data_IF_882255032957
#
_entry.id   IF_882255032957
#
_cell.length_a   1.000
_cell.length_b   1.000
_cell.length_c   1.000
_cell.angle_alpha   90.00
_cell.angle_beta   90.00
_cell.angle_gamma   90.00
#
_symmetry.space_group_name_H-M   'P 1'
#
loop_
_entity.id
_entity.type
_entity.pdbx_description
1 polymer ?
#
# COMPACT_ATOMS: atom_id res chain seq x y z
N UNK A 1 -6.50 -23.34 17.99
CA UNK A 1 -6.83 -22.19 18.64
C UNK A 1 -6.51 -21.40 17.36
N UNK A 2 -7.69 -20.50 17.41
CA UNK A 2 -8.00 -19.51 16.29
C UNK A 2 -7.14 -18.63 16.81
N UNK A 3 -6.60 -17.54 16.52
CA UNK A 3 -5.47 -16.34 17.15
C UNK A 3 -6.59 -15.31 17.01
N UNK A 4 -7.52 -14.82 16.04
CA UNK A 4 -8.86 -14.19 16.76
C UNK A 4 -9.71 -14.49 17.73
N UNK A 5 -9.56 -15.54 18.39
CA UNK A 5 -10.68 -15.93 19.32
C UNK A 5 -9.82 -14.97 20.57
N UNK A 6 -8.38 -14.66 20.63
CA UNK A 6 -7.26 -13.92 21.88
C UNK A 6 -6.85 -12.44 21.55
N UNK A 7 -7.65 -12.31 20.48
CA UNK A 7 -6.86 -10.57 19.81
C UNK A 7 -7.55 -9.98 20.88
N UNK A 8 -7.15 -8.84 21.38
CA UNK A 8 -7.58 -7.47 22.37
C UNK A 8 -8.50 -6.79 21.14
N UNK A 9 -8.82 -5.49 21.63
CA UNK A 9 -10.17 -4.72 20.82
C UNK A 9 -9.18 -3.80 19.84
N UNK A 10 -7.96 -3.21 19.91
CA UNK A 10 -7.15 -2.72 19.44
C UNK A 10 -6.89 -3.12 18.12
N UNK A 11 -6.32 -4.73 18.53
CA UNK A 11 -5.78 -5.27 17.37
C UNK A 11 -6.98 -5.74 16.28
N UNK A 12 -8.09 -6.11 16.99
CA UNK A 12 -9.02 -6.52 16.17
C UNK A 12 -9.70 -5.43 15.16
N UNK A 13 -9.63 -4.51 15.62
CA UNK A 13 -10.11 -2.50 14.69
C UNK A 13 -8.95 -2.68 13.73
N UNK A 14 -7.43 -2.56 14.15
CA UNK A 14 -6.42 -2.58 13.51
C UNK A 14 -6.73 -3.57 12.12
N UNK A 15 -7.09 -4.86 12.14
CA UNK A 15 -7.19 -5.81 11.27
C UNK A 15 -8.48 -5.93 10.49
N UNK A 16 -9.61 -5.27 10.71
CA UNK A 16 -10.62 -5.01 10.26
C UNK A 16 -10.69 -3.80 9.41
N UNK A 17 -9.86 -2.70 10.03
CA UNK A 17 -9.20 -1.54 9.39
C UNK A 17 -8.61 -2.10 7.97
N UNK A 18 -6.99 -2.98 8.11
CA UNK A 18 -6.82 -3.19 7.13
C UNK A 18 -7.03 -4.01 6.10
N UNK A 19 -8.37 -4.77 6.44
CA UNK A 19 -9.28 -5.35 5.15
C UNK A 19 -10.48 -4.99 4.70
N UNK A 20 -10.52 -3.43 4.96
CA UNK A 20 -11.34 -2.63 4.59
C UNK A 20 -10.37 -1.67 3.47
N UNK A 21 -9.26 -1.68 3.80
CA UNK A 21 -8.38 -1.37 3.03
C UNK A 21 -7.64 -2.05 1.35
N UNK A 22 -7.41 -3.03 2.12
CA UNK A 22 -7.45 -4.72 1.31
C UNK A 22 -8.85 -4.78 -0.17
N UNK A 23 -10.16 -4.55 0.51
CA UNK A 23 -11.38 -4.63 -0.13
C UNK A 23 -11.47 -3.10 -0.83
N UNK A 24 -10.97 -1.62 -0.30
CA UNK A 24 -10.98 -0.65 -1.12
C UNK A 24 -10.37 -0.39 -2.48
N UNK A 25 -8.86 -1.03 -2.07
CA UNK A 25 -8.24 -1.69 -3.36
C UNK A 25 -8.33 -2.29 -4.44
N UNK A 26 -9.64 -3.32 -4.22
CA UNK A 26 -9.58 -4.76 -4.79
C UNK A 26 -8.61 -5.82 -4.73
N UNK A 27 -7.92 -5.82 -3.74
CA UNK A 27 -6.96 -6.80 -3.66
C UNK A 27 -7.68 -7.72 -3.26
N UNK A 28 -7.34 -8.66 -3.42
CA UNK A 28 -8.26 -10.34 -3.02
C UNK A 28 -7.43 -11.00 -1.70
N UNK A 29 -7.48 -11.41 -1.00
CA UNK A 29 -6.96 -11.78 0.34
C UNK A 29 -7.81 -13.14 0.56
N UNK A 30 -6.86 -14.21 1.75
CA UNK A 30 -8.09 -14.81 2.55
C UNK A 30 -7.49 -14.89 3.86
N UNK A 31 -7.99 -14.60 4.79
CA UNK A 31 -7.55 -14.55 6.10
C UNK A 31 -7.62 -16.13 6.37
N UNK A 32 -6.47 -16.22 7.12
CA UNK A 32 -5.58 -17.78 7.40
C UNK A 32 -5.44 -17.78 8.95
N UNK A 33 -6.52 -17.73 9.86
CA UNK A 33 -5.95 -18.13 11.34
C UNK A 33 -4.90 -18.98 11.85
N UNK A 34 -4.45 -19.66 11.28
CA UNK A 34 -3.08 -20.30 11.43
C UNK A 34 -2.09 -20.17 10.92
N UNK A 35 -1.91 -18.96 10.14
CA UNK A 35 -0.55 -17.99 9.59
C UNK A 35 -0.03 -18.01 10.87
N UNK A 36 0.85 -18.93 11.35
CA UNK A 36 2.03 -17.91 12.10
C UNK A 36 3.38 -17.99 11.25
N UNK A 37 4.37 -16.70 12.00
CA UNK A 37 5.78 -16.64 11.10
C UNK A 37 6.81 -17.05 12.20
N UNK A 38 7.60 -17.77 12.34
CA UNK A 38 8.85 -18.27 13.05
C UNK A 38 9.50 -16.94 13.12
N UNK A 39 9.42 -15.64 13.58
CA UNK A 39 10.08 -14.39 14.14
C UNK A 39 9.15 -13.73 15.14
N UNK A 40 9.84 -13.68 16.11
CA UNK A 40 8.76 -13.49 17.44
C UNK A 40 8.56 -11.31 17.31
N UNK A 41 9.29 -11.00 15.91
CA UNK A 41 9.17 -9.35 16.79
C UNK A 41 7.56 -9.31 15.68
N UNK A 42 7.16 -9.91 14.99
CA UNK A 42 6.19 -9.14 14.50
C UNK A 42 4.79 -9.10 15.39
N UNK A 43 4.15 -8.03 15.30
CA UNK A 43 2.88 -7.37 16.02
C UNK A 43 1.50 -7.17 14.52
N UNK A 44 0.83 -7.49 15.04
CA UNK A 44 -0.58 -7.07 14.41
C UNK A 44 -0.75 -7.91 13.31
N UNK A 45 -0.14 -7.52 12.50
CA UNK A 45 -0.07 -7.96 10.83
C UNK A 45 0.89 -8.94 10.43
N UNK A 46 0.70 -10.27 10.15
CA UNK A 46 1.57 -10.65 9.05
C UNK A 46 0.93 -11.28 8.05
N UNK A 47 1.58 -11.43 6.54
CA UNK A 47 1.00 -11.73 5.88
C UNK A 47 2.17 -12.58 4.57
N UNK A 48 1.49 -13.47 3.68
CA UNK A 48 2.44 -14.04 2.86
C UNK A 48 1.74 -13.87 1.76
N UNK A 49 2.87 -13.94 0.56
CA UNK A 49 1.53 -14.03 -0.87
C UNK A 49 2.60 -15.81 -1.25
N UNK A 50 1.60 -16.41 -1.60
CA UNK A 50 1.57 -17.54 -2.37
C UNK A 50 1.50 -18.16 -3.46
N UNK A 51 1.83 -18.78 -4.50
CA UNK A 51 1.77 -19.36 -5.88
C UNK A 51 1.57 -20.37 -5.62
N UNK A 52 0.43 -21.48 -6.29
CA UNK A 52 1.02 -22.82 -6.57
C UNK A 52 1.54 -22.80 -7.86
N UNK A 53 2.51 -22.08 -8.72
CA UNK A 53 2.87 -22.29 -9.70
C UNK A 53 5.18 -22.59 -9.49
N UNK A 54 5.01 -22.66 -7.87
CA UNK A 54 6.68 -23.43 -7.25
C UNK A 54 6.56 -24.78 -7.13
N UNK A 55 5.38 -25.44 -7.02
CA UNK A 55 5.25 -26.67 -6.42
C UNK A 55 5.01 -26.14 -4.63
N UNK A 56 5.75 -26.87 -4.11
CA UNK A 56 5.93 -26.85 -1.99
C UNK A 56 6.35 -25.73 -1.55
N UNK A 57 6.96 -25.05 -2.13
CA UNK A 57 8.01 -23.84 -2.40
C UNK A 57 7.12 -22.70 -2.24
N UNK A 58 5.54 -22.63 -2.66
CA UNK A 58 4.88 -21.87 -2.97
C UNK A 58 4.72 -20.33 -2.52
N UNK A 59 5.41 -20.14 -1.01
CA UNK A 59 5.81 -18.73 -1.08
C UNK A 59 6.92 -18.00 -1.19
N UNK A 60 6.44 -16.63 -2.19
CA UNK A 60 7.24 -16.12 -2.58
C UNK A 60 7.51 -15.18 -1.93
N UNK A 61 6.92 -14.15 -1.22
CA UNK A 61 6.83 -13.18 -0.40
C UNK A 61 6.35 -13.39 1.09
N UNK A 62 6.96 -12.73 2.16
CA UNK A 62 6.44 -12.95 3.30
C UNK A 62 7.02 -11.78 4.08
N UNK A 63 5.76 -10.96 5.08
CA UNK A 63 6.19 -10.11 6.00
C UNK A 63 5.19 -9.93 7.07
N UNK A 64 4.98 -8.67 7.54
CA UNK A 64 3.81 -8.20 8.69
C UNK A 64 4.79 -6.82 9.12
N UNK A 65 4.34 -6.24 10.14
CA UNK A 65 4.55 -5.49 11.15
C UNK A 65 4.87 -5.73 12.31
N UNK A 66 6.45 -4.76 12.57
CA UNK A 66 7.30 -5.26 13.40
C UNK A 66 7.40 -3.66 14.40
N UNK A 67 6.82 -3.15 14.94
CA UNK A 67 7.29 -1.70 15.75
C UNK A 67 7.77 -2.19 16.55
N UNK A 68 7.96 -2.99 17.72
CA UNK A 68 8.47 -3.48 18.96
C UNK A 68 10.07 -3.55 18.83
N UNK A 69 10.20 -4.07 17.80
CA UNK A 69 11.63 -4.14 17.42
C UNK A 69 12.65 -2.73 17.08
N UNK A 70 11.58 -1.65 15.94
CA UNK A 70 12.21 -0.88 15.89
C UNK A 70 12.09 0.17 17.32
N UNK A 71 11.49 0.20 18.10
CA UNK A 71 11.12 0.77 19.56
C UNK A 71 12.70 0.06 20.25
N UNK A 72 12.83 -1.22 20.56
CA UNK A 72 13.55 -1.68 21.21
C UNK A 72 15.17 -1.06 20.73
N UNK A 73 14.95 -0.65 19.52
CA UNK A 73 16.27 -0.30 18.51
C UNK A 73 16.76 1.17 18.60
N UNK A 74 15.37 1.74 19.42
CA UNK A 74 15.38 3.56 19.77
C UNK A 74 14.85 3.77 18.36
N UNK A 75 14.29 3.49 17.97
CA UNK A 75 13.69 3.93 16.44
C UNK A 75 12.19 4.48 16.94
N UNK A 76 11.27 5.23 16.22
CA UNK A 76 10.09 5.26 15.95
C UNK A 76 9.38 4.12 15.58
N UNK A 77 8.20 3.49 16.83
CA UNK A 77 7.74 2.56 16.88
C UNK A 77 6.38 2.74 15.75
N UNK A 78 6.69 2.42 14.31
CA UNK A 78 5.84 2.29 12.71
C UNK A 78 6.50 1.44 12.13
N UNK A 79 6.79 0.26 11.76
CA UNK A 79 7.73 -0.43 10.93
C UNK A 79 6.82 -1.63 10.04
N UNK A 80 6.79 -1.64 8.78
CA UNK A 80 6.65 -2.76 8.37
C UNK A 80 7.27 -3.19 7.41
N UNK A 81 7.52 -4.48 6.92
CA UNK A 81 8.56 -4.84 5.77
C UNK A 81 8.05 -6.36 5.52
N UNK A 82 8.80 -6.90 4.36
CA UNK A 82 8.87 -7.98 3.60
C UNK A 82 9.82 -8.59 3.35
N UNK A 83 10.41 -9.92 3.42
CA UNK A 83 11.29 -10.25 2.04
C UNK A 83 10.55 -11.36 1.18
N UNK A 84 11.38 -11.57 0.05
CA UNK A 84 11.05 -11.62 -1.06
C UNK A 84 12.44 -12.69 -1.56
N UNK A 85 11.50 -14.13 -1.71
CA UNK A 85 12.94 -14.60 -2.94
C UNK A 85 13.07 -14.51 -4.07
N UNK A 86 14.26 -13.85 -4.25
CA UNK A 86 14.34 -13.50 -6.00
C UNK A 86 14.69 -14.38 -6.75
N UNK A 87 15.06 -15.50 -6.46
CA UNK A 87 14.99 -16.91 -7.49
C UNK A 87 13.80 -17.50 -7.81
N UNK A 88 12.57 -17.30 -6.95
CA UNK A 88 11.53 -17.65 -6.94
C UNK A 88 10.53 -16.59 -7.60
N UNK A 89 10.32 -15.34 -7.43
CA UNK A 89 10.80 -14.47 -8.19
C UNK A 89 11.04 -14.60 -9.73
N UNK A 90 11.83 -14.06 -9.86
CA UNK A 90 12.87 -14.27 -11.18
C UNK A 90 11.74 -15.49 -12.29
N UNK A 91 11.57 -16.69 -11.28
CA UNK A 91 11.47 -17.82 -11.84
C UNK A 91 9.93 -17.65 -12.34
N UNK A 92 8.68 -16.73 -11.60
CA UNK A 92 7.27 -16.26 -11.59
C UNK A 92 7.75 -15.75 -12.97
N UNK A 93 8.15 -14.10 -12.95
CA UNK A 93 9.00 -13.28 -13.90
C UNK A 93 9.21 -13.99 -15.63
N UNK A 94 9.95 -14.91 -15.34
CA UNK A 94 10.12 -15.62 -16.53
C UNK A 94 9.15 -16.72 -16.84
N UNK A 95 8.45 -17.30 -15.82
CA UNK A 95 6.82 -18.08 -16.73
C UNK A 95 5.91 -17.02 -16.80
N UNK A 96 5.75 -15.60 -16.56
CA UNK A 96 5.18 -14.87 -17.30
C UNK A 96 5.42 -14.09 -18.56
N UNK A 97 6.66 -13.97 -18.87
CA UNK A 97 7.15 -13.57 -19.63
C UNK A 97 7.54 -11.97 -19.18
N UNK A 98 7.43 -11.20 -18.07
CA UNK A 98 7.14 -10.18 -17.73
C UNK A 98 8.74 -9.82 -18.39
N UNK A 99 8.45 -8.91 -18.71
CA UNK A 99 9.89 -7.62 -19.32
C UNK A 99 9.81 -6.45 -18.33
N UNK A 100 11.05 -5.86 -18.51
CA UNK A 100 11.46 -4.75 -17.39
C UNK A 100 10.62 -3.53 -18.29
N UNK A 101 10.26 -2.63 -17.62
CA UNK A 101 9.73 -0.88 -17.87
C UNK A 101 10.34 0.11 -16.97
N UNK A 102 9.98 1.33 -17.78
CA UNK A 102 10.36 2.81 -17.31
C UNK A 102 9.69 2.39 -16.21
N UNK A 103 10.65 2.79 -14.70
CA UNK A 103 10.21 3.01 -13.46
C UNK A 103 9.64 4.47 -12.82
N UNK A 104 9.74 5.32 -13.68
CA UNK A 104 9.33 6.82 -13.03
C UNK A 104 7.44 6.86 -12.71
N UNK A 105 6.97 7.57 -12.25
CA UNK A 105 5.56 7.84 -11.83
C UNK A 105 5.23 8.77 -12.55
N UNK A 106 3.74 8.39 -13.19
CA UNK A 106 3.15 9.53 -13.85
C UNK A 106 2.43 10.14 -13.22
N UNK A 107 1.73 9.56 -12.27
CA UNK A 107 0.55 10.34 -11.46
C UNK A 107 1.22 10.06 -9.59
N UNK A 108 1.25 11.28 -9.35
CA UNK A 108 0.97 10.74 -7.44
C UNK A 108 -0.09 11.31 -7.39
N UNK A 109 -0.88 10.41 -6.12
CA UNK A 109 -1.78 10.30 -5.19
C UNK A 109 -1.68 10.80 -4.24
N UNK A 110 -2.17 12.35 -3.82
CA UNK A 110 -1.99 12.37 -2.50
C UNK A 110 -3.66 12.57 -1.79
N UNK A 111 -3.62 11.46 -0.16
CA UNK A 111 -4.65 12.27 0.31
C UNK A 111 -4.66 12.59 1.02
N UNK A 112 -5.56 13.46 1.57
CA UNK A 112 -5.09 14.72 2.55
C UNK A 112 -6.32 14.57 3.60
N UNK A 113 -6.06 13.17 3.92
CA UNK A 113 -6.80 12.80 5.43
C UNK A 113 -6.48 11.30 5.61
N UNK A 114 -7.04 11.10 6.77
CA UNK A 114 -7.26 9.66 7.26
C UNK A 114 -8.61 8.91 7.06
N UNK A 115 -7.97 7.45 7.36
CA UNK A 115 -9.71 6.80 7.61
C UNK A 115 -10.11 6.44 6.11
N UNK A 116 -11.43 7.08 5.73
CA UNK A 116 -11.85 7.21 4.55
C UNK A 116 -11.66 7.60 3.11
N UNK A 117 -10.49 9.14 3.68
CA UNK A 117 -10.07 9.66 2.33
C UNK A 117 -8.94 8.36 1.75
N UNK A 118 -7.69 8.01 2.85
CA UNK A 118 -6.66 7.10 2.77
C UNK A 118 -7.49 6.26 1.43
N UNK A 119 -8.18 5.38 2.08
CA UNK A 119 -9.30 4.45 1.64
C UNK A 119 -9.14 4.96 0.11
N UNK A 120 -10.32 5.55 -0.23
CA UNK A 120 -10.35 6.24 -1.53
C UNK A 120 -9.35 6.90 -2.31
N UNK A 121 -8.35 7.07 -1.93
CA UNK A 121 -6.87 7.61 -2.54
C UNK A 121 -6.47 5.76 -3.00
N UNK A 122 -5.97 5.23 -1.94
CA UNK A 122 -6.09 3.83 -2.19
C UNK A 122 -6.34 2.99 -3.58
N UNK A 123 -8.06 3.24 -3.18
CA UNK A 123 -8.92 2.54 -4.68
C UNK A 123 -9.21 3.50 -6.02
N UNK A 124 -8.57 4.61 -5.85
CA UNK A 124 -7.95 5.73 -7.16
C UNK A 124 -6.96 5.34 -7.61
N UNK A 125 -5.92 5.09 -6.93
CA UNK A 125 -4.27 4.61 -7.50
C UNK A 125 -4.46 3.15 -7.64
N UNK A 126 -5.27 1.99 -7.30
CA UNK A 126 -5.33 1.11 -8.13
C UNK A 126 -6.26 1.15 -9.50
N UNK A 127 -7.22 2.00 -9.64
CA UNK A 127 -8.07 2.09 -10.49
C UNK A 127 -6.97 2.76 -11.88
N UNK A 128 -6.14 3.44 -11.26
CA UNK A 128 -5.16 4.08 -12.47
C UNK A 128 -4.13 3.32 -12.99
N UNK A 129 -3.45 2.09 -11.86
CA UNK A 129 -2.65 1.65 -12.23
C UNK A 129 -3.32 0.18 -13.25
N UNK A 130 -4.65 -0.43 -12.73
CA UNK A 130 -5.09 -1.34 -13.96
C UNK A 130 -5.43 -0.45 -14.91
N UNK A 131 -5.50 0.43 -15.43
CA UNK A 131 -5.53 1.36 -16.35
C UNK A 131 -4.26 1.49 -17.18
N UNK A 132 -3.19 1.56 -16.96
CA UNK A 132 -1.88 0.99 -17.57
C UNK A 132 -0.92 2.48 -16.78
N UNK A 133 -1.31 3.26 -15.61
CA UNK A 133 -0.40 4.09 -15.35
C UNK A 133 0.48 4.11 -14.63
N UNK A 134 1.78 4.58 -14.16
CA UNK A 134 2.79 4.13 -13.15
C UNK A 134 1.99 5.55 -11.81
N UNK A 135 1.62 4.70 -10.72
CA UNK A 135 1.13 5.72 -9.55
C UNK A 135 1.53 5.74 -8.60
N UNK A 136 2.54 6.39 -7.63
CA UNK A 136 2.76 6.82 -6.56
C UNK A 136 1.46 7.15 -5.52
N UNK A 137 1.52 6.27 -4.86
CA UNK A 137 0.66 6.50 -3.48
C UNK A 137 1.57 7.53 -2.15
N UNK A 138 0.46 8.41 -1.79
CA UNK A 138 0.96 9.13 -0.31
C UNK A 138 0.43 8.68 0.72
N UNK A 139 1.51 7.40 1.48
CA UNK A 139 1.03 6.98 2.36
C UNK A 139 1.39 7.53 3.87
N UNK A 140 1.76 8.48 4.49
CA UNK A 140 2.66 8.90 5.40
C UNK A 140 2.05 10.31 6.14
N UNK A 141 0.69 10.51 5.60
CA UNK A 141 -0.03 12.16 5.94
C UNK A 141 0.83 13.06 5.70
N UNK A 142 0.36 14.04 6.62
CA UNK A 142 0.68 15.26 6.70
C UNK A 142 0.11 16.33 5.70
N UNK A 143 1.02 17.80 5.99
CA UNK A 143 0.10 19.17 4.94
C UNK A 143 0.30 19.17 3.57
N UNK A 144 -0.96 19.64 2.80
CA UNK A 144 -0.58 19.50 1.76
C UNK A 144 0.20 19.72 0.96
N UNK A 145 1.44 21.13 1.91
CA UNK A 145 2.25 21.89 1.18
C UNK A 145 3.85 20.73 1.32
N UNK A 146 3.62 19.75 2.33
CA UNK A 146 4.17 18.40 2.73
C UNK A 146 4.68 17.63 1.34
N UNK A 147 2.76 16.98 0.84
CA UNK A 147 2.59 15.91 0.30
C UNK A 147 2.89 16.76 -1.65
N UNK A 148 2.48 17.56 -1.82
CA UNK A 148 3.06 18.39 -3.19
C UNK A 148 4.65 18.53 -3.88
N UNK A 149 5.61 18.36 -2.36
CA UNK A 149 6.82 18.27 -2.57
C UNK A 149 7.30 17.21 -2.71
N UNK A 150 6.68 16.22 -1.99
CA UNK A 150 7.14 14.60 -2.27
C UNK A 150 6.89 14.37 -3.64
N UNK A 151 5.47 14.67 -3.99
CA UNK A 151 4.77 14.66 -5.28
C UNK A 151 5.87 15.19 -6.55
N UNK A 152 6.32 16.47 -6.11
CA UNK A 152 7.42 17.07 -7.36
C UNK A 152 8.80 16.23 -7.02
N UNK A 153 9.26 15.84 -5.85
CA UNK A 153 10.11 14.84 -5.78
C UNK A 153 10.45 13.53 -6.67
N UNK A 154 9.25 13.36 -7.06
CA UNK A 154 8.69 11.86 -7.50
C UNK A 154 9.20 12.19 -8.99
N UNK A 155 9.15 12.87 -9.20
CA UNK A 155 9.82 12.88 -10.80
C UNK A 155 8.04 12.91 -11.77
N UNK A 156 6.68 12.48 -10.61
CA UNK A 156 5.29 12.77 -11.67
C UNK A 156 4.84 13.58 -12.32
N UNK A 157 4.37 13.29 -13.21
CA UNK A 157 4.21 14.66 -13.95
C UNK A 157 2.33 15.47 -13.56
N UNK A 158 1.71 14.50 -12.92
CA UNK A 158 0.11 15.10 -11.96
C UNK A 158 0.28 14.76 -11.11
N UNK A 159 -0.34 15.55 -9.95
CA UNK A 159 -0.95 15.12 -8.65
C UNK A 159 -2.24 15.36 -8.72
N UNK A 160 -2.48 14.11 -7.88
CA UNK A 160 -4.44 13.78 -7.80
C UNK A 160 -4.41 13.97 -6.49
N UNK A 161 -4.96 15.24 -5.69
CA UNK A 161 -5.40 15.37 -4.35
C UNK A 161 -6.67 15.13 -4.14
N UNK A 162 -6.76 14.63 -2.78
CA UNK A 162 -8.22 13.84 -2.36
C UNK A 162 -8.18 14.52 -1.08
N UNK A 163 -9.08 15.54 -1.10
CA UNK A 163 -9.72 16.20 0.46
C UNK A 163 -10.99 15.54 0.82
N UNK A 164 -12.14 16.74 2.12
CA UNK A 164 -12.87 15.81 2.55
C UNK A 164 -13.76 16.56 1.31
N UNK A 165 -13.58 17.45 0.97
CA UNK A 165 -14.32 18.71 -0.81
C UNK A 165 -14.31 17.64 -1.53
N UNK A 166 -13.39 17.14 -2.29
CA UNK A 166 -13.26 16.26 -3.35
C UNK A 166 -13.99 15.25 -3.39
N UNK A 167 -13.76 14.43 -2.01
CA UNK A 167 -14.42 13.51 -1.55
C UNK A 167 -16.31 13.24 -1.54
N UNK A 168 -16.52 14.63 -1.16
CA UNK A 168 -18.18 14.87 -0.80
C UNK A 168 -19.04 14.94 -2.04
N UNK A 169 -17.55 15.48 -3.08
CA UNK A 169 -18.15 16.03 -4.31
C UNK A 169 -17.76 14.44 -5.53
N UNK A 170 -17.57 13.67 -4.63
CA UNK A 170 -16.94 12.28 -5.94
C UNK A 170 -15.86 13.13 -7.14
N UNK A 171 -15.38 13.90 -6.34
CA UNK A 171 -14.23 14.73 -7.81
C UNK A 171 -12.71 14.27 -6.97
N UNK A 172 -12.09 14.64 -7.74
CA UNK A 172 -10.38 14.50 -7.79
C UNK A 172 -9.63 15.87 -8.09
N UNK A 173 -8.83 17.16 -7.13
CA UNK A 173 -8.07 17.73 -7.57
C UNK A 173 -6.72 17.63 -8.49
N UNK A 174 -6.75 17.80 -9.67
CA UNK A 174 -5.49 17.33 -10.45
C UNK A 174 -4.58 18.59 -10.78
N UNK A 175 -3.39 18.70 -9.90
CA UNK A 175 -1.87 19.36 -10.43
C UNK A 175 -1.40 19.17 -11.56
N UNK A 176 -0.73 19.87 -12.58
CA UNK A 176 0.55 19.20 -13.29
C UNK A 176 1.39 19.90 -12.44
N UNK A 177 2.45 19.19 -12.48
CA UNK A 177 3.59 19.64 -11.65
C UNK A 177 4.98 19.94 -12.58
N UNK A 178 5.10 19.93 -13.86
CA UNK A 178 5.41 20.15 -15.00
C UNK A 178 5.21 21.45 -16.14
N UNK A 179 4.24 21.87 -15.51
CA UNK A 179 3.62 23.24 -15.97
C UNK A 179 2.65 23.60 -15.47
N UNK A 180 2.71 25.31 -15.55
CA UNK A 180 2.06 26.45 -14.61
C UNK A 180 0.82 26.56 -15.60
N UNK A 181 0.24 25.19 -14.79
CA UNK A 181 -1.49 25.71 -15.28
C UNK A 181 -2.52 25.49 -14.30
N UNK A 182 -3.42 26.32 -13.98
CA UNK A 182 -4.57 25.82 -13.34
C UNK A 182 -5.09 24.47 -12.83
N UNK A 183 -5.36 24.59 -11.38
CA UNK A 183 -5.29 23.05 -10.56
C UNK A 183 -6.79 22.99 -11.40
N UNK A 184 -7.65 21.49 -12.15
CA UNK A 184 -8.41 21.27 -12.09
C UNK A 184 -9.34 20.03 -11.44
N UNK A 185 -10.65 20.33 -11.23
CA UNK A 185 -11.21 19.13 -10.67
C UNK A 185 -11.84 18.50 -12.06
N UNK A 186 -12.00 17.08 -11.69
CA UNK A 186 -12.40 16.23 -12.37
C UNK A 186 -13.58 14.87 -11.65
#
# INVERSE_FOLDING_TARGET
>A
PSLHEHLDEESRQHFEQLCAYLKAANIPYRVNPRLVRGLDYYTRTVFEWVTSHLGAQGTVCAGGRYDGLVEQLGGRPTAAGFAVGLERLAELAALQQVTGADRSPQVYVAPLGEGKIAQQGLALAEQLRDAGLRVELHCGGGSLKSQLKRADRSGARYALLLGENELAAAQVSVKNLRAEEPQQLV
#
